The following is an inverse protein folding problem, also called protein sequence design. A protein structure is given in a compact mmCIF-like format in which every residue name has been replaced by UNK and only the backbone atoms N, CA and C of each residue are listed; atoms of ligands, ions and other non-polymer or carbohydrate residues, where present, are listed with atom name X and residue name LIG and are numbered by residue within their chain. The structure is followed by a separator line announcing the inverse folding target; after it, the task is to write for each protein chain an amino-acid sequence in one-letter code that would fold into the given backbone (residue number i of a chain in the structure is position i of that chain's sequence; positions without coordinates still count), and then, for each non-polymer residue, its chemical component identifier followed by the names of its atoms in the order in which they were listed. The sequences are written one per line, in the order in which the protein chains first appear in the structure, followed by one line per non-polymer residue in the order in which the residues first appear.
data_IF_075647811826
#
_entry.id   IF_075647811826
#
_cell.length_a   1.000
_cell.length_b   1.000
_cell.length_c   1.000
_cell.angle_alpha   90.00
_cell.angle_beta   90.00
_cell.angle_gamma   90.00
#
_symmetry.space_group_name_H-M   'P 1'
#
loop_
_entity.id
_entity.type
_entity.pdbx_description
1 polymer ?
#
# COMPACT_ATOMS: atom_id res chain seq x y z
N UNK A 1 39.78 -53.12 -51.18
CA UNK A 1 40.04 -53.32 -49.62
C UNK A 1 39.01 -52.21 -49.44
N UNK A 2 37.98 -51.52 -49.06
CA UNK A 2 37.67 -50.44 -48.76
C UNK A 2 37.15 -50.32 -46.81
N UNK A 3 38.22 -49.80 -46.32
CA UNK A 3 38.22 -49.16 -45.35
C UNK A 3 36.71 -48.02 -45.06
N UNK A 4 35.98 -48.57 -43.95
CA UNK A 4 34.23 -47.51 -43.81
C UNK A 4 34.86 -47.20 -42.52
N UNK A 5 34.88 -45.80 -42.74
CA UNK A 5 35.20 -44.97 -40.94
C UNK A 5 34.30 -44.79 -40.20
N UNK A 6 33.31 -45.14 -39.55
CA UNK A 6 32.09 -44.64 -38.76
C UNK A 6 32.52 -43.47 -37.47
N UNK A 7 32.23 -42.45 -37.93
CA UNK A 7 32.20 -41.18 -37.47
C UNK A 7 30.87 -41.21 -36.47
N UNK A 8 31.24 -41.15 -34.94
CA UNK A 8 30.62 -41.44 -33.29
C UNK A 8 30.07 -39.35 -33.37
N UNK A 9 29.02 -39.28 -33.76
CA UNK A 9 28.68 -38.37 -32.99
C UNK A 9 27.98 -38.13 -32.05
N UNK A 10 29.04 -37.71 -30.96
CA UNK A 10 28.61 -36.87 -29.41
C UNK A 10 27.45 -36.30 -29.74
N UNK A 11 26.41 -36.51 -29.11
CA UNK A 11 24.85 -35.67 -28.90
C UNK A 11 25.13 -34.86 -27.29
N UNK A 12 25.85 -33.78 -27.13
CA UNK A 12 25.94 -33.38 -25.75
C UNK A 12 24.43 -32.63 -25.63
N UNK A 13 23.69 -33.73 -24.94
CA UNK A 13 22.06 -32.62 -24.76
C UNK A 13 22.56 -31.41 -23.20
N UNK A 14 22.50 -30.41 -24.17
CA UNK A 14 22.18 -29.52 -23.24
C UNK A 14 21.16 -29.22 -21.94
N UNK A 15 20.82 -29.72 -21.02
CA UNK A 15 19.81 -29.54 -20.25
C UNK A 15 19.77 -28.24 -19.46
N UNK A 16 19.18 -26.96 -20.31
CA UNK A 16 18.69 -25.87 -20.31
C UNK A 16 18.07 -26.18 -18.50
N UNK A 17 18.26 -25.74 -17.24
CA UNK A 17 17.30 -25.22 -15.74
C UNK A 17 16.46 -24.46 -16.60
N UNK A 18 15.44 -24.60 -16.35
CA UNK A 18 14.14 -23.54 -16.55
C UNK A 18 14.23 -23.02 -14.51
N UNK A 19 14.79 -21.53 -14.10
CA UNK A 19 14.38 -21.57 -13.11
C UNK A 19 13.29 -20.64 -13.15
N UNK A 20 11.89 -21.47 -12.61
CA UNK A 20 10.60 -21.09 -12.72
C UNK A 20 10.80 -19.22 -12.13
N UNK A 21 10.76 -18.31 -12.32
CA UNK A 21 10.67 -16.85 -12.51
C UNK A 21 9.15 -17.13 -10.83
N UNK A 22 9.16 -16.63 -9.71
CA UNK A 22 8.04 -16.71 -9.22
C UNK A 22 7.54 -15.65 -9.49
N UNK A 23 6.28 -15.32 -9.77
CA UNK A 23 5.59 -14.13 -10.10
C UNK A 23 5.84 -13.15 -9.25
N UNK A 24 6.20 -11.97 -9.78
CA UNK A 24 6.47 -10.34 -8.10
C UNK A 24 4.99 -10.45 -7.77
N UNK A 25 5.08 -10.71 -6.42
CA UNK A 25 3.92 -10.29 -5.66
C UNK A 25 2.66 -9.06 -6.06
N UNK A 26 2.03 -9.41 -5.92
CA UNK A 26 0.74 -8.24 -6.43
C UNK A 26 0.04 -7.37 -5.25
N UNK A 27 0.94 -7.88 -4.16
CA UNK A 27 0.48 -7.14 -2.81
C UNK A 27 1.39 -7.09 -1.27
N UNK A 28 1.98 -5.78 -1.32
CA UNK A 28 3.42 -5.55 -0.31
C UNK A 28 2.90 -4.83 1.05
N UNK A 29 3.48 -5.47 2.19
CA UNK A 29 3.30 -4.97 3.43
C UNK A 29 3.55 -3.59 3.32
N UNK A 30 3.36 -2.27 3.61
CA UNK A 30 3.47 -0.98 3.44
C UNK A 30 4.61 -0.39 4.53
N UNK A 31 4.97 -1.02 5.42
CA UNK A 31 6.09 -0.41 5.85
C UNK A 31 6.95 -1.62 5.90
N UNK A 32 8.34 -0.93 5.60
CA UNK A 32 8.91 -2.08 5.82
C UNK A 32 10.46 -2.16 6.61
N UNK A 33 11.50 -2.30 6.10
CA UNK A 33 12.81 -2.34 6.66
C UNK A 33 12.86 -2.63 8.63
N UNK A 34 11.61 -2.72 8.96
CA UNK A 34 11.46 -1.81 10.34
C UNK A 34 10.84 -2.90 11.10
N UNK A 35 10.79 -2.68 12.39
CA UNK A 35 9.82 -3.60 13.11
C UNK A 35 8.80 -2.98 13.50
N UNK A 36 7.70 -3.78 13.36
CA UNK A 36 6.32 -3.15 13.77
C UNK A 36 5.12 -3.88 14.51
N UNK A 37 4.07 -3.31 14.73
CA UNK A 37 3.40 -3.94 15.70
C UNK A 37 1.91 -3.37 14.73
N UNK A 38 0.96 -3.63 15.11
CA UNK A 38 -0.22 -3.22 14.46
C UNK A 38 -1.39 -3.73 15.82
N UNK A 39 -2.96 -2.88 16.20
CA UNK A 39 -3.95 -3.39 16.47
C UNK A 39 -5.08 -4.14 15.74
N UNK A 40 -5.63 -5.05 15.82
CA UNK A 40 -7.14 -5.64 14.96
C UNK A 40 -8.04 -4.68 15.08
N UNK A 41 -8.17 -3.63 15.95
CA UNK A 41 -9.18 -2.17 16.43
C UNK A 41 -8.57 -1.00 15.80
N UNK A 42 -9.22 -0.22 15.77
CA UNK A 42 -8.65 1.14 15.36
C UNK A 42 -10.55 2.14 16.10
N UNK A 43 -10.05 3.18 16.28
CA UNK A 43 -11.14 4.28 17.05
C UNK A 43 -12.67 3.73 16.45
N UNK A 44 -13.42 4.88 15.50
CA UNK A 44 -14.61 4.87 15.48
C UNK A 44 -15.05 4.35 13.59
N UNK A 45 -13.47 4.29 13.19
CA UNK A 45 -13.92 3.72 11.80
C UNK A 45 -13.00 2.70 11.37
N UNK A 46 -13.17 2.14 10.49
CA UNK A 46 -12.47 1.18 9.77
C UNK A 46 -10.79 1.58 9.30
N UNK A 47 -9.58 0.95 9.71
CA UNK A 47 -8.20 1.32 9.61
C UNK A 47 -7.40 0.54 10.32
N UNK A 48 -5.97 0.86 10.12
CA UNK A 48 -5.10 0.32 10.93
C UNK A 48 -3.60 1.22 11.12
N UNK A 49 -3.66 1.42 12.78
CA UNK A 49 -2.14 2.08 12.87
C UNK A 49 -0.67 1.13 12.91
N UNK A 50 -0.25 1.12 11.95
CA UNK A 50 1.04 0.27 11.97
C UNK A 50 2.24 1.25 12.53
N UNK A 51 2.53 1.16 14.10
CA UNK A 51 3.34 1.48 15.26
C UNK A 51 4.67 1.18 14.91
N UNK A 52 5.33 2.07 14.04
CA UNK A 52 7.13 1.88 13.77
C UNK A 52 7.68 2.92 14.02
N UNK A 53 8.91 3.16 13.32
CA UNK A 53 10.10 4.42 14.40
C UNK A 53 9.65 5.19 12.86
N UNK A 54 10.00 6.20 13.55
CA UNK A 54 10.44 7.85 12.75
C UNK A 54 11.15 7.40 10.97
N UNK A 55 11.12 7.48 10.20
CA UNK A 55 11.94 7.19 9.26
C UNK A 55 11.60 6.18 8.49
N UNK A 56 10.91 4.96 9.21
CA UNK A 56 10.88 3.70 8.63
C UNK A 56 9.71 3.80 6.89
N UNK A 57 10.76 2.89 5.74
CA UNK A 57 9.78 3.48 4.77
C UNK A 57 8.49 2.61 4.57
N UNK A 58 7.62 3.64 4.05
CA UNK A 58 6.07 3.83 3.46
C UNK A 58 6.61 3.14 2.30
N UNK A 59 5.89 2.04 1.68
CA UNK A 59 5.53 1.99 0.34
C UNK A 59 4.52 1.52 0.03
N UNK A 60 4.37 1.31 -1.46
CA UNK A 60 3.07 1.17 -1.84
C UNK A 60 2.92 0.15 -2.15
N UNK A 61 1.82 -0.19 -1.25
CA UNK A 61 1.24 -2.00 -1.44
C UNK A 61 0.68 -2.76 -2.34
N UNK A 62 0.46 -2.05 -3.65
CA UNK A 62 0.12 -2.28 -5.16
C UNK A 62 0.78 -1.20 -5.65
N UNK A 63 0.87 -2.00 -7.04
CA UNK A 63 1.16 -1.07 -8.39
C UNK A 63 -0.12 -0.44 -8.52
N UNK A 64 -0.08 1.31 -9.40
CA UNK A 64 -0.93 1.94 -9.13
C UNK A 64 -0.58 3.06 -9.83
N UNK A 65 -1.17 4.35 -9.38
CA UNK A 65 -1.32 5.70 -9.99
C UNK A 65 -1.40 6.74 -8.32
N UNK A 66 -0.56 7.37 -8.29
CA UNK A 66 -0.86 8.53 -7.35
C UNK A 66 -2.21 9.30 -7.04
N UNK A 67 -2.94 9.25 -6.28
CA UNK A 67 -4.07 10.47 -6.40
C UNK A 67 -3.99 11.21 -6.32
N UNK A 68 -3.24 11.25 -4.78
CA UNK A 68 -3.29 12.83 -3.69
C UNK A 68 -2.26 12.77 -2.87
N UNK A 69 -1.36 13.86 -2.54
CA UNK A 69 -0.09 14.03 -1.55
C UNK A 69 -0.97 15.42 -0.82
N UNK A 70 -0.51 15.15 0.30
CA UNK A 70 -0.15 16.39 1.40
C UNK A 70 0.86 16.30 1.89
N UNK A 71 1.57 17.22 1.34
CA UNK A 71 2.77 17.79 1.82
C UNK A 71 3.30 18.91 2.51
N UNK A 72 2.34 19.36 3.54
CA UNK A 72 2.38 20.08 4.65
C UNK A 72 1.49 19.75 5.50
N UNK A 73 1.72 20.17 6.69
CA UNK A 73 0.89 19.41 7.79
C UNK A 73 0.55 21.22 7.75
N UNK A 74 -1.36 20.73 8.06
CA UNK A 74 -2.30 21.90 8.16
C UNK A 74 -2.84 21.91 9.30
N UNK A 75 -2.53 20.35 10.21
CA UNK A 75 -3.31 20.05 11.42
C UNK A 75 -2.97 21.15 12.45
N UNK A 76 -3.69 22.09 12.76
CA UNK A 76 -4.42 22.60 14.05
C UNK A 76 -5.03 22.13 15.30
N UNK A 77 -4.76 22.00 16.36
CA UNK A 77 -5.36 21.40 17.57
C UNK A 77 -6.54 22.18 18.28
N UNK A 78 -6.61 23.05 18.00
CA UNK A 78 -7.64 24.42 18.68
C UNK A 78 -8.84 24.10 17.44
N UNK A 79 -8.36 23.67 15.93
CA UNK A 79 -9.66 23.65 15.19
C UNK A 79 -10.20 22.23 14.70
N UNK A 80 -8.77 21.24 14.99
CA UNK A 80 -9.04 20.09 14.52
C UNK A 80 -9.70 19.56 13.53
N UNK A 81 -9.14 20.36 12.08
CA UNK A 81 -10.86 20.05 11.22
C UNK A 81 -10.12 18.67 10.52
N UNK A 82 -11.18 17.64 10.36
CA UNK A 82 -10.69 16.39 10.21
C UNK A 82 -10.02 16.33 8.32
N UNK A 83 -10.00 17.24 7.69
CA UNK A 83 -9.42 17.07 6.59
C UNK A 83 -7.82 17.31 6.59
N UNK A 84 -7.46 17.45 8.13
CA UNK A 84 -5.81 17.92 8.20
C UNK A 84 -5.40 17.33 9.07
N UNK A 85 -6.23 16.40 9.85
CA UNK A 85 -5.44 15.62 10.74
C UNK A 85 -4.66 14.53 10.27
N UNK A 86 -4.91 13.91 9.34
CA UNK A 86 -3.55 13.09 7.94
C UNK A 86 -2.14 13.61 8.43
N UNK A 87 -1.50 15.06 8.29
CA UNK A 87 -0.57 15.61 8.51
C UNK A 87 0.14 15.55 6.92
N UNK A 88 0.88 14.99 6.67
CA UNK A 88 1.84 14.55 5.96
C UNK A 88 1.80 12.93 5.06
N UNK A 89 0.79 13.02 3.91
CA UNK A 89 0.43 12.01 3.41
C UNK A 89 0.19 11.59 1.63
N UNK A 90 0.37 10.17 1.09
CA UNK A 90 -0.20 9.98 0.26
C UNK A 90 -1.49 8.96 0.13
N UNK A 91 -2.07 9.18 -1.11
CA UNK A 91 -3.36 8.39 -1.72
C UNK A 91 -2.62 7.71 -2.62
N UNK A 92 -2.97 6.79 -2.94
CA UNK A 92 -2.60 6.01 -4.13
C UNK A 92 -4.01 5.42 -4.87
N UNK A 93 -4.44 5.23 -6.03
CA UNK A 93 -5.60 4.23 -7.02
C UNK A 93 -4.44 3.21 -6.95
N UNK A 94 -4.95 1.43 -6.83
CA UNK A 94 -4.01 0.61 -7.19
C UNK A 94 -4.64 0.14 -8.38
N UNK A 95 -4.08 -0.64 -9.49
CA UNK A 95 -4.13 -1.06 -10.67
C UNK A 95 -5.88 -2.13 -10.52
N UNK A 96 -6.20 -2.83 -9.05
CA UNK A 96 -6.74 -3.39 -8.64
C UNK A 96 -8.23 -2.20 -8.46
N UNK A 97 -8.10 -0.99 -8.44
CA UNK A 97 -9.32 -0.40 -8.51
C UNK A 97 -9.40 0.49 -6.76
N UNK A 98 -8.60 0.17 -5.92
CA UNK A 98 -8.84 0.18 -4.49
C UNK A 98 -7.98 1.24 -4.39
N UNK A 99 -8.63 2.10 -3.01
CA UNK A 99 -7.53 3.59 -2.75
C UNK A 99 -6.93 2.68 -1.42
N UNK A 100 -5.32 3.26 -1.55
CA UNK A 100 -4.52 2.73 -0.25
C UNK A 100 -4.03 4.51 0.35
N UNK A 101 -4.49 4.80 1.58
CA UNK A 101 -3.82 5.77 2.23
C UNK A 101 -3.07 5.55 2.76
N UNK A 102 -1.86 6.37 3.19
CA UNK A 102 -0.94 6.31 4.04
C UNK A 102 -0.83 7.82 4.41
N UNK A 103 -0.65 7.74 6.16
CA UNK A 103 -1.00 9.60 6.79
C UNK A 103 0.10 9.48 7.95
N UNK A 104 0.10 10.51 8.42
CA UNK A 104 1.08 10.84 9.82
C UNK A 104 2.81 11.10 8.76
N UNK A 105 2.62 10.77 7.88
CA UNK A 105 4.37 10.79 7.78
C UNK A 105 5.33 11.73 8.15
N UNK A 106 6.51 11.85 7.67
CA UNK A 106 7.66 12.84 8.31
C UNK A 106 8.25 13.22 6.83
N UNK A 107 8.33 12.71 5.87
CA UNK A 107 8.76 13.10 4.72
C UNK A 107 7.59 12.50 3.79
N UNK A 108 7.85 12.92 2.69
CA UNK A 108 7.21 12.59 1.54
C UNK A 108 8.35 12.42 0.13
N UNK A 109 8.36 11.56 -0.52
CA UNK A 109 9.49 10.93 -1.12
C UNK A 109 9.82 11.66 -2.57
N UNK A 110 10.79 11.62 -2.78
CA UNK A 110 11.25 12.73 -3.75
C UNK A 110 10.59 12.11 -5.50
N UNK A 111 9.85 12.84 -6.01
CA UNK A 111 9.37 12.44 -7.02
C UNK A 111 7.74 12.17 -7.11
N UNK A 112 7.34 12.00 -5.57
CA UNK A 112 5.78 11.18 -5.57
C UNK A 112 4.90 12.31 -5.98
N UNK A 113 4.18 12.33 -6.33
CA UNK A 113 3.09 13.37 -7.09
C UNK A 113 1.96 13.11 -7.86
N UNK A 114 0.79 13.87 -7.66
CA UNK A 114 -0.19 12.96 -8.82
C UNK A 114 -0.31 12.54 -9.63
N UNK A 115 -0.85 11.73 -10.57
CA UNK A 115 -0.05 11.12 -11.50
C UNK A 115 0.64 10.26 -11.87
N UNK A 116 1.45 10.51 -11.05
CA UNK A 116 2.98 9.51 -11.12
C UNK A 116 2.51 8.51 -10.99
N UNK A 117 2.85 6.93 -11.83
CA UNK A 117 2.95 5.77 -11.58
C UNK A 117 3.68 5.22 -10.45
N UNK A 118 3.24 4.27 -10.08
CA UNK A 118 4.04 3.59 -9.15
C UNK A 118 4.17 1.74 -8.99
N UNK A 119 5.17 1.83 -8.63
CA UNK A 119 4.74 -0.32 -8.40
C UNK A 119 4.85 -0.52 -7.05
N UNK A 120 4.52 -1.57 -6.91
CA UNK A 120 4.08 -2.17 -5.58
C UNK A 120 5.91 -2.45 -5.31
N UNK A 121 5.71 -1.83 -3.91
CA UNK A 121 6.96 -2.27 -3.10
C UNK A 121 7.62 -0.69 -2.83
N UNK A 122 7.52 0.09 -4.40
CA UNK A 122 7.82 1.36 -4.52
C UNK A 122 7.99 2.83 -3.28
N UNK A 123 9.21 3.30 -3.05
CA UNK A 123 8.69 4.04 -1.20
C UNK A 123 8.02 5.44 -2.01
N UNK A 124 7.12 5.68 -1.03
CA UNK A 124 6.10 6.91 -1.04
C UNK A 124 6.82 7.71 -0.36
N UNK A 125 7.30 7.39 1.33
CA UNK A 125 7.50 8.53 1.81
C UNK A 125 8.02 7.28 3.30
N UNK A 126 8.09 8.34 4.95
CA UNK A 126 8.19 8.00 5.92
C UNK A 126 7.78 8.31 6.43
N UNK A 127 7.30 7.03 7.47
CA UNK A 127 6.86 7.15 9.31
C UNK A 127 7.28 8.35 9.82
N UNK A 128 6.18 8.55 10.33
CA UNK A 128 5.98 10.23 11.07
C UNK A 128 5.43 10.26 12.21
N UNK A 129 4.80 10.85 12.74
CA UNK A 129 3.40 11.65 13.29
C UNK A 129 2.86 12.67 13.12
N UNK A 130 3.00 13.29 12.10
CA UNK A 130 2.50 14.60 11.93
C UNK A 130 0.91 14.48 11.57
N UNK A 131 0.43 15.84 11.64
CA UNK A 131 -1.44 15.67 11.82
C UNK A 131 -1.59 15.56 13.21
N UNK A 132 -2.75 15.08 13.47
CA UNK A 132 -3.19 14.74 15.00
C UNK A 132 -2.41 13.57 15.44
N UNK A 133 -1.07 12.94 14.99
CA UNK A 133 -0.66 12.05 15.59
C UNK A 133 0.29 12.83 16.29
N UNK A 134 0.85 13.94 16.54
CA UNK A 134 1.81 14.97 17.30
C UNK A 134 1.78 14.53 18.54
N UNK A 135 2.79 14.21 19.37
CA UNK A 135 2.13 13.71 20.79
C UNK A 135 2.56 12.34 21.17
N UNK A 136 2.13 11.72 20.06
CA UNK A 136 1.74 10.35 20.00
C UNK A 136 2.76 9.23 19.58
N UNK A 137 2.51 8.17 19.87
CA UNK A 137 3.64 7.15 18.80
C UNK A 137 3.80 7.43 18.17
N UNK A 138 4.58 7.35 17.13
CA UNK A 138 4.83 7.50 15.56
C UNK A 138 4.08 5.66 14.85
N UNK A 139 3.68 5.95 13.93
CA UNK A 139 2.92 5.50 13.26
C UNK A 139 2.47 5.82 11.55
N UNK A 140 2.04 4.80 10.58
CA UNK A 140 1.78 5.08 9.59
C UNK A 140 0.10 4.99 10.05
N UNK A 141 -1.08 5.71 10.04
CA UNK A 141 -2.11 5.59 9.60
C UNK A 141 -2.47 4.82 8.02
N UNK A 142 -2.90 3.43 8.09
CA UNK A 142 -3.19 3.16 6.72
C UNK A 142 -4.81 2.88 6.56
N UNK A 143 -4.73 3.42 5.67
CA UNK A 143 -6.74 3.55 5.26
C UNK A 143 -6.72 2.63 3.74
N UNK A 144 -7.70 1.42 3.83
CA UNK A 144 -8.03 1.03 2.59
C UNK A 144 -9.56 1.67 2.40
N UNK A 145 -9.97 2.01 1.09
CA UNK A 145 -11.14 2.29 0.31
C UNK A 145 -11.52 2.44 -0.85
N UNK A 146 -12.70 2.31 -1.20
CA UNK A 146 -13.04 2.97 -3.09
C UNK A 146 -12.68 4.38 -2.77
N UNK A 147 -12.57 4.44 -4.21
CA UNK A 147 -11.61 5.84 -4.64
C UNK A 147 -13.56 6.74 -4.81
N UNK A 148 -13.27 8.20 -4.42
CA UNK A 148 -14.19 8.96 -4.36
C UNK A 148 -13.84 10.32 -4.97
N UNK A 149 -14.65 11.18 -4.99
CA UNK A 149 -14.39 12.68 -5.39
C UNK A 149 -13.49 13.57 -4.57
N UNK A 150 -11.93 14.33 -5.38
CA UNK A 150 -11.74 14.68 -4.39
C UNK A 150 -12.04 15.44 -3.07
N UNK A 151 -11.49 15.42 -1.74
CA UNK A 151 -11.59 16.25 -0.56
C UNK A 151 -12.69 15.35 0.10
N UNK A 152 -13.10 14.08 -0.15
CA UNK A 152 -13.92 13.19 0.69
C UNK A 152 -12.49 12.18 1.39
N UNK A 153 -12.26 12.94 2.73
CA UNK A 153 -11.07 12.42 3.71
C UNK A 153 -11.97 11.55 4.31
N UNK A 154 -13.05 11.42 4.59
CA UNK A 154 -14.05 10.84 5.40
C UNK A 154 -14.28 9.43 5.07
N UNK A 155 -14.25 8.92 3.55
CA UNK A 155 -13.90 7.47 2.73
C UNK A 155 -12.20 7.33 2.74
N UNK A 156 -11.43 8.33 2.87
CA UNK A 156 -10.61 8.46 2.10
C UNK A 156 -9.44 7.46 3.54
N UNK A 157 -9.68 7.85 4.75
CA UNK A 157 -9.20 7.31 5.83
C UNK A 157 -9.47 5.59 6.30
N UNK A 158 -10.24 5.32 5.42
CA UNK A 158 -10.20 4.12 5.57
C UNK A 158 -12.07 3.52 5.83
N UNK A 159 -12.25 2.10 5.09
CA UNK A 159 -13.35 1.91 4.88
C UNK A 159 -13.76 0.49 5.40
N UNK A 160 -12.82 -0.53 4.94
CA UNK A 160 -12.41 -1.78 5.41
C UNK A 160 -11.19 -1.94 6.66
N UNK A 161 -11.17 -2.84 7.24
CA UNK A 161 -10.39 -3.12 8.44
C UNK A 161 -8.70 -3.75 7.62
N UNK A 162 -7.66 -3.26 7.58
CA UNK A 162 -6.08 -3.25 6.54
C UNK A 162 -5.76 -4.34 7.43
N UNK A 163 -6.32 -4.66 8.57
CA UNK A 163 -5.09 -5.63 9.36
C UNK A 163 -5.34 -7.35 9.30
N UNK A 164 -6.60 -7.23 8.16
CA UNK A 164 -7.08 -8.34 7.68
C UNK A 164 -5.73 -9.04 6.47
N UNK A 165 -5.58 -7.96 5.39
CA UNK A 165 -4.71 -7.87 4.69
C UNK A 165 -3.35 -7.94 4.83
N UNK A 166 -2.95 -6.77 5.85
CA UNK A 166 -1.72 -6.62 6.51
C UNK A 166 -1.18 -7.98 7.09
N UNK A 167 -1.88 -8.55 7.72
CA UNK A 167 -1.37 -9.82 8.27
C UNK A 167 -0.39 -11.20 7.10
N UNK A 168 -1.75 -10.80 5.78
CA UNK A 168 -1.17 -11.64 4.76
C UNK A 168 -0.06 -11.39 3.71
N UNK A 169 -0.18 -10.43 3.62
CA UNK A 169 0.93 -8.91 2.91
C UNK A 169 2.34 -9.39 3.54
N UNK A 170 2.39 -9.21 4.96
CA UNK A 170 3.50 -9.11 5.79
C UNK A 170 4.51 -11.11 5.77
N UNK A 171 3.46 -11.69 5.58
CA UNK A 171 4.26 -13.17 4.94
C UNK A 171 4.00 -13.65 3.48
N UNK A 172 4.08 -12.64 2.54
CA UNK A 172 4.26 -12.75 1.15
C UNK A 172 2.83 -13.84 0.68
N UNK A 173 1.74 -13.53 0.91
CA UNK A 173 0.78 -14.26 0.58
C UNK A 173 -0.23 -13.25 0.01
N UNK A 174 -0.36 -13.03 -1.32
CA UNK A 174 -1.95 -12.09 -1.88
C UNK A 174 -3.15 -12.56 -1.58
N UNK A 175 -3.61 -11.38 -1.05
CA UNK A 175 -4.79 -11.51 -0.60
C UNK A 175 -5.35 -9.95 -0.78
N UNK A 176 -6.54 -9.80 -1.96
CA UNK A 176 -7.16 -9.09 -2.36
C UNK A 176 -8.36 -8.07 -1.33
N UNK A 177 -8.38 -6.98 -1.07
CA UNK A 177 -9.57 -6.31 -0.26
C UNK A 177 -10.52 -5.54 -1.34
N UNK A 178 -10.51 -6.12 -2.38
CA UNK A 178 -11.37 -5.11 -3.89
C UNK A 178 -12.97 -5.93 -2.98
N UNK A 179 -13.28 -7.14 -3.10
CA UNK A 179 -14.63 -7.80 -2.73
C UNK A 179 -14.99 -7.18 -1.37
N UNK A 180 -14.43 -6.75 -0.52
CA UNK A 180 -14.98 -5.94 0.77
C UNK A 180 -15.09 -4.73 0.68
N UNK A 181 -14.44 -4.24 0.04
CA UNK A 181 -14.30 -2.54 -0.79
C UNK A 181 -15.42 -2.19 -1.37
N UNK A 182 -15.70 -3.15 -2.49
CA UNK A 182 -16.77 -2.85 -3.30
C UNK A 182 -18.01 -3.72 -2.53
N UNK A 183 -18.50 -4.03 -1.60
CA UNK A 183 -19.29 -4.29 -0.93
C UNK A 183 -19.85 -3.16 0.22
N UNK A 184 -18.61 -2.46 0.78
CA UNK A 184 -18.51 -1.24 1.80
C UNK A 184 -19.11 -0.60 0.72
N UNK A 185 -18.73 0.00 -0.46
CA UNK A 185 -19.07 0.75 -1.19
C UNK A 185 -20.56 0.88 -1.57
N UNK A 186 -21.25 -0.24 -2.08
CA UNK A 186 -22.41 -0.80 -2.22
C UNK A 186 -23.59 -0.42 -1.29
N UNK A 187 -22.95 -0.53 -0.37
CA UNK A 187 -23.82 -0.40 1.09
C UNK A 187 -23.66 1.54 1.47
N UNK A 188 -22.87 1.75 0.96
CA UNK A 188 -22.94 3.77 1.32
C UNK A 188 -23.29 3.91 0.23
N UNK A 189 -23.37 3.28 -1.01
CA UNK A 189 -25.20 3.96 -2.13
C UNK A 189 -26.36 3.82 -1.97
N UNK A 190 -26.40 2.87 -1.60
CA UNK A 190 -28.15 2.34 -0.84
C UNK A 190 -28.35 2.65 0.10
N UNK A 191 -27.72 3.24 1.24
CA UNK A 191 -27.69 4.40 2.30
C UNK A 191 -27.93 5.17 2.04
N UNK A 192 -27.31 6.05 0.89
CA UNK A 192 -27.75 7.45 0.43
C UNK A 192 -28.51 7.73 -0.68
N UNK A 193 -29.03 6.50 -0.98
CA UNK A 193 -30.64 6.63 -1.78
C UNK A 193 -30.04 7.00 -3.59
N UNK A 194 -29.09 6.54 -3.57
CA UNK A 194 -28.45 6.44 -5.12
C UNK A 194 -28.17 5.32 -5.51
#
# INVERSE_FOLDING_TARGET
MRKFLISLAIFFAFSASQTSATAAPMYAFPVVDCKVTYARSHHDYPATDILAKIGCAFVSPVSGVVEDVSYKDLWNGKTNLGQDRGGLSVSIIGDDGVRYYGSHLSKIETGIAPGVIVKVGQKLGEVGNTGSARGTKSHLHFGISYPTKPGDWKIRRGVVYPWRYLDSWKVGKDKSPVTEVLAARDKALKLSGK
#
